data_IF_075727618379
#
_entry.id   IF_075727618379
#
_cell.length_a   1.000
_cell.length_b   1.000
_cell.length_c   1.000
_cell.angle_alpha   90.00
_cell.angle_beta   90.00
_cell.angle_gamma   90.00
#
_symmetry.space_group_name_H-M   'P 1'
#
loop_
_entity.id
_entity.type
_entity.pdbx_description
1 polymer ?
#
# COMPACT_ATOMS: atom_id res chain seq x y z
N UNK A 1 -6.71 -22.21 2.53
CA UNK A 1 -5.63 -21.74 1.43
C UNK A 1 -6.18 -20.56 0.65
N UNK A 2 -5.75 -19.29 0.30
CA UNK A 2 -5.56 -18.37 -0.53
C UNK A 2 -5.55 -18.49 -1.85
N UNK A 3 -6.19 -18.12 -3.13
CA UNK A 3 -5.71 -18.05 -4.33
C UNK A 3 -6.14 -16.47 -4.51
N UNK A 4 -5.43 -16.29 -5.68
CA UNK A 4 -5.31 -14.63 -6.67
C UNK A 4 -5.24 -14.89 -7.97
N UNK A 5 -6.14 -14.42 -8.50
CA UNK A 5 -6.43 -13.49 -9.49
C UNK A 5 -6.59 -11.94 -9.81
N UNK A 6 -5.08 -11.61 -9.77
CA UNK A 6 -4.95 -10.27 -10.31
C UNK A 6 -6.30 -9.61 -11.52
N UNK A 7 -6.99 -8.51 -11.26
CA UNK A 7 -7.53 -7.78 -12.32
C UNK A 7 -6.47 -7.37 -13.57
N UNK A 8 -6.80 -7.74 -14.58
CA UNK A 8 -5.74 -7.23 -15.80
C UNK A 8 -6.06 -5.86 -15.51
N UNK A 9 -4.83 -4.92 -15.99
CA UNK A 9 -4.19 -3.60 -15.87
C UNK A 9 -4.86 -3.31 -17.50
N UNK A 10 -5.52 -1.96 -17.50
CA UNK A 10 -5.79 -1.54 -18.69
C UNK A 10 -4.88 -0.98 -19.49
N UNK A 11 -4.89 -0.32 -20.64
CA UNK A 11 -3.14 -0.54 -21.94
C UNK A 11 -2.92 1.20 -21.29
N UNK A 12 -3.89 1.58 -20.34
CA UNK A 12 -3.45 3.28 -19.92
C UNK A 12 -2.86 2.88 -18.84
N UNK A 13 -3.15 2.21 -17.77
CA UNK A 13 -2.27 1.63 -16.64
C UNK A 13 -1.01 1.04 -17.00
N UNK A 14 -1.11 0.15 -17.88
CA UNK A 14 0.08 -0.12 -18.03
C UNK A 14 1.35 0.49 -18.64
N UNK A 15 0.89 1.26 -19.67
CA UNK A 15 1.49 2.49 -20.30
C UNK A 15 1.99 3.62 -19.29
N UNK A 16 1.19 3.74 -18.20
CA UNK A 16 1.58 4.63 -16.98
C UNK A 16 2.74 4.25 -15.90
N UNK A 17 2.91 2.47 -15.73
CA UNK A 17 3.50 2.12 -15.18
C UNK A 17 4.80 1.81 -15.99
N UNK A 18 4.79 1.82 -17.02
CA UNK A 18 6.01 1.37 -17.87
C UNK A 18 6.68 2.54 -17.85
N UNK A 19 6.16 3.70 -18.18
CA UNK A 19 6.58 4.94 -17.70
C UNK A 19 7.54 5.31 -16.47
N UNK A 20 6.98 4.29 -15.35
CA UNK A 20 7.99 4.58 -14.11
C UNK A 20 9.01 3.27 -14.13
N UNK A 21 8.68 2.74 -14.88
CA UNK A 21 10.34 1.50 -15.38
C UNK A 21 10.67 2.31 -15.99
N UNK A 22 10.38 2.91 -17.23
CA UNK A 22 11.57 4.15 -17.88
C UNK A 22 12.47 4.86 -17.17
N UNK A 23 11.36 5.38 -16.11
CA UNK A 23 12.21 6.57 -15.52
C UNK A 23 13.04 5.87 -14.15
N UNK A 24 12.88 4.48 -14.11
CA UNK A 24 13.85 3.84 -12.58
C UNK A 24 13.15 4.25 -11.65
N UNK A 25 12.38 4.19 -11.26
CA UNK A 25 11.52 4.13 -10.40
C UNK A 25 10.57 2.38 -9.81
N UNK A 26 10.65 1.96 -10.61
CA UNK A 26 10.30 0.56 -10.78
C UNK A 26 10.78 -0.37 -11.58
N UNK A 27 11.17 -1.43 -10.97
CA UNK A 27 11.60 -2.61 -11.70
C UNK A 27 10.69 -3.50 -12.18
N UNK A 28 10.54 -4.35 -13.57
CA UNK A 28 9.80 -5.27 -13.70
C UNK A 28 10.60 -6.84 -13.41
N UNK A 29 9.65 -7.40 -12.40
CA UNK A 29 10.20 -8.93 -11.84
C UNK A 29 9.14 -9.86 -12.14
N UNK A 30 9.35 -11.06 -11.98
CA UNK A 30 8.54 -12.07 -12.04
C UNK A 30 7.30 -12.00 -10.91
N UNK A 31 6.01 -12.27 -11.18
CA UNK A 31 4.97 -12.15 -10.27
C UNK A 31 5.12 -12.95 -9.32
N UNK A 32 4.83 -12.67 -7.74
CA UNK A 32 5.15 -13.45 -6.99
C UNK A 32 4.01 -13.43 -5.76
N UNK A 33 3.14 -14.26 -6.05
CA UNK A 33 1.68 -14.45 -5.15
C UNK A 33 2.06 -15.02 -4.03
N UNK A 34 3.04 -16.06 -3.63
CA UNK A 34 3.72 -16.38 -2.23
C UNK A 34 3.75 -14.74 -1.61
N UNK A 35 4.78 -14.01 -1.99
CA UNK A 35 5.14 -12.60 -1.48
C UNK A 35 3.93 -11.59 -1.54
N UNK A 36 2.98 -11.69 -2.35
CA UNK A 36 1.84 -10.82 -1.99
C UNK A 36 0.82 -11.32 -1.08
N UNK A 37 0.87 -12.50 -1.08
CA UNK A 37 -0.13 -13.19 0.24
C UNK A 37 0.83 -12.70 1.70
N UNK A 38 2.19 -12.68 1.71
CA UNK A 38 2.38 -12.41 3.23
C UNK A 38 2.26 -11.14 3.44
N UNK A 39 2.67 -10.32 2.34
CA UNK A 39 2.20 -8.65 2.63
C UNK A 39 0.87 -8.43 2.88
N UNK A 40 -0.12 -9.28 2.17
CA UNK A 40 -1.80 -8.85 2.70
C UNK A 40 -1.86 -9.34 4.26
N UNK A 41 -1.34 -10.83 4.33
CA UNK A 41 -1.75 -11.24 5.78
C UNK A 41 -0.96 -10.45 7.04
N UNK A 42 0.08 -9.81 6.59
CA UNK A 42 1.22 -8.67 7.45
C UNK A 42 0.24 -7.83 7.98
N UNK A 43 -0.20 -6.92 7.00
CA UNK A 43 -1.35 -5.73 6.76
C UNK A 43 -2.47 -6.04 7.35
N UNK A 44 -3.01 -7.22 7.78
CA UNK A 44 -4.66 -7.71 7.78
C UNK A 44 -3.84 -8.06 9.27
N UNK A 45 -2.79 -8.54 9.20
CA UNK A 45 -2.57 -8.75 11.48
C UNK A 45 -2.25 -7.52 12.03
N UNK A 46 -1.72 -6.33 11.33
CA UNK A 46 -1.48 -5.15 11.89
C UNK A 46 -2.70 -4.60 11.74
N UNK A 47 -3.80 -4.55 10.96
CA UNK A 47 -4.71 -3.53 11.30
C UNK A 47 -5.63 -4.45 12.26
N UNK A 48 -5.67 -5.28 12.46
CA UNK A 48 -6.36 -6.19 13.73
C UNK A 48 -5.90 -5.93 15.00
N UNK A 49 -4.43 -5.76 15.10
CA UNK A 49 -4.06 -4.76 16.56
C UNK A 49 -3.84 -3.92 17.09
N UNK A 50 -3.93 -2.95 15.87
CA UNK A 50 -3.62 -1.43 16.25
C UNK A 50 -4.70 -0.97 17.18
N UNK A 51 -5.76 -1.05 16.58
CA UNK A 51 -7.34 -0.44 17.90
C UNK A 51 -7.00 -0.62 19.04
N UNK A 52 -6.18 -1.30 19.56
CA UNK A 52 -6.01 -1.90 20.60
C UNK A 52 -4.39 -1.40 21.79
N UNK A 53 -3.89 -0.59 20.69
CA UNK A 53 -2.51 0.58 20.61
C UNK A 53 -3.32 2.09 21.80
N UNK A 54 -2.17 1.75 22.45
CA UNK A 54 -2.80 3.15 23.22
C UNK A 54 -2.31 4.48 22.40
N UNK A 55 -0.48 4.44 22.41
CA UNK A 55 0.06 5.95 21.85
C UNK A 55 -0.31 5.74 20.36
N UNK A 56 -0.68 7.22 20.44
CA UNK A 56 -1.11 7.77 18.80
C UNK A 56 0.49 7.31 18.01
N UNK A 57 1.38 7.56 18.00
CA UNK A 57 2.46 7.84 17.37
C UNK A 57 2.25 6.07 16.97
N UNK A 58 2.50 5.46 17.48
CA UNK A 58 2.82 3.56 17.44
C UNK A 58 1.53 3.36 16.52
N UNK A 59 -0.23 3.56 16.84
CA UNK A 59 -1.11 3.94 15.79
C UNK A 59 -0.59 3.73 14.77
N UNK A 60 -0.20 5.50 14.25
CA UNK A 60 0.36 6.03 12.99
C UNK A 60 0.95 5.07 12.32
N UNK A 61 2.06 4.98 12.97
CA UNK A 61 3.71 4.22 12.65
C UNK A 61 2.75 2.69 11.87
N UNK A 62 2.04 2.12 12.79
CA UNK A 62 1.34 0.92 12.40
C UNK A 62 0.21 0.80 11.44
N UNK A 63 -0.51 1.53 11.26
CA UNK A 63 -1.42 2.19 9.82
C UNK A 63 -0.27 2.28 8.96
N UNK A 64 0.27 3.33 8.58
CA UNK A 64 1.33 4.10 7.50
C UNK A 64 2.27 2.32 7.08
N UNK A 65 2.80 1.53 8.04
CA UNK A 65 3.14 0.20 7.54
C UNK A 65 2.19 -0.51 6.97
N UNK A 66 0.81 -1.14 7.96
CA UNK A 66 0.15 -1.64 6.82
C UNK A 66 -0.30 -1.41 5.48
N UNK A 67 -0.24 0.16 5.08
CA UNK A 67 -1.00 0.82 4.06
C UNK A 67 0.57 0.27 3.03
N UNK A 68 1.63 0.55 3.39
CA UNK A 68 2.89 0.18 2.59
C UNK A 68 2.86 -0.99 2.57
N UNK A 69 2.88 -2.26 3.34
CA UNK A 69 2.57 -3.35 3.12
C UNK A 69 1.47 -3.90 2.11
N UNK A 70 0.44 -3.11 2.10
CA UNK A 70 -0.48 -3.04 0.82
C UNK A 70 0.23 -3.11 -0.57
N UNK A 71 0.79 -1.94 -0.67
CA UNK A 71 1.05 -1.45 -1.65
C UNK A 71 2.81 -2.66 -2.36
N UNK A 72 2.85 -3.08 -1.28
CA UNK A 72 4.06 -3.83 -1.70
C UNK A 72 4.05 -5.14 -1.94
N UNK A 73 2.15 -5.91 -1.19
CA UNK A 73 1.07 -7.11 -2.45
C UNK A 73 0.90 -6.55 -3.76
N UNK A 74 0.50 -5.37 -4.02
CA UNK A 74 0.16 -5.09 -5.38
C UNK A 74 1.40 -4.86 -6.57
N UNK A 75 2.57 -4.36 -5.84
CA UNK A 75 3.64 -5.00 -6.86
C UNK A 75 4.00 -6.09 -6.85
N UNK A 76 3.97 -7.02 -5.59
CA UNK A 76 4.33 -8.46 -5.92
C UNK A 76 3.16 -9.57 -6.83
N UNK A 77 2.28 -8.96 -6.72
CA UNK A 77 0.94 -9.35 -7.52
C UNK A 77 0.65 -9.04 -8.64
N UNK A 78 1.85 -7.61 -9.76
CA UNK A 78 1.81 -7.02 -10.76
C UNK A 78 3.32 -7.69 -11.67
N UNK A 79 3.97 -7.82 -10.81
CA UNK A 79 5.39 -8.01 -11.51
C UNK A 79 6.27 -7.18 -11.38
N UNK A 80 6.24 -6.13 -10.31
CA UNK A 80 7.10 -5.35 -9.89
C UNK A 80 7.91 -4.80 -8.76
N UNK A 81 8.91 -4.05 -8.55
CA UNK A 81 9.48 -3.94 -7.28
C UNK A 81 9.35 -2.03 -7.60
N UNK A 82 9.65 -1.66 -6.47
CA UNK A 82 10.34 -0.20 -6.42
C UNK A 82 11.67 0.03 -6.60
N UNK A 83 12.83 0.83 -7.11
CA UNK A 83 13.78 1.19 -7.15
C UNK A 83 14.24 1.53 -5.86
N UNK A 84 15.60 0.78 -5.17
CA UNK A 84 16.02 1.18 -4.04
C UNK A 84 16.35 2.94 -3.69
N UNK A 85 16.19 2.97 -2.62
CA UNK A 85 16.92 4.44 -1.85
C UNK A 85 15.72 5.53 -2.04
N UNK A 86 16.44 6.66 -2.08
CA UNK A 86 15.71 7.61 -2.08
C UNK A 86 14.39 7.86 -3.03
N UNK A 87 13.26 8.18 -2.44
CA UNK A 87 11.98 8.25 -3.06
C UNK A 87 11.31 7.02 -3.17
N UNK A 88 11.98 5.98 -2.78
CA UNK A 88 10.94 4.71 -3.17
C UNK A 88 9.11 4.47 -2.41
N UNK A 89 8.88 5.11 -1.54
CA UNK A 89 7.64 5.32 -0.91
C UNK A 89 6.83 6.11 -1.63
N UNK A 90 7.81 6.88 -2.38
CA UNK A 90 6.63 8.11 -3.38
C UNK A 90 6.47 7.25 -4.72
N UNK A 91 7.28 6.24 -5.27
CA UNK A 91 6.93 5.62 -6.35
C UNK A 91 6.02 4.23 -5.95
N UNK A 92 6.00 3.91 -5.21
CA UNK A 92 5.15 2.90 -4.24
C UNK A 92 3.52 3.61 -4.18
N UNK A 93 3.56 4.62 -3.93
CA UNK A 93 2.09 5.59 -4.05
C UNK A 93 1.96 6.30 -5.52
N UNK A 94 2.65 6.55 -6.10
CA UNK A 94 2.56 6.66 -7.59
C UNK A 94 1.59 5.41 -8.31
N UNK A 95 2.52 4.27 -8.01
CA UNK A 95 2.19 2.88 -8.33
C UNK A 95 0.48 2.60 -7.64
N UNK A 96 0.54 2.48 -6.91
CA UNK A 96 -0.71 1.70 -5.85
C UNK A 96 -1.61 2.98 -6.81
N UNK A 97 -1.91 4.52 -7.01
CA UNK A 97 -2.32 5.58 -7.55
C UNK A 97 -2.73 4.62 -9.10
N UNK A 98 -1.71 4.58 -9.70
CA UNK A 98 -2.41 3.87 -10.92
C UNK A 98 -3.18 2.64 -11.37
N UNK A 99 -3.10 1.45 -10.06
CA UNK A 99 -3.70 0.64 -10.31
C UNK A 99 -4.56 0.86 -9.37
N UNK A 100 -4.97 1.68 -8.78
CA UNK A 100 -6.56 1.93 -8.39
C UNK A 100 -7.30 2.66 -8.96
N UNK A 101 -6.67 3.29 -9.91
CA UNK A 101 -7.33 4.25 -10.64
C UNK A 101 -8.61 3.63 -11.25
N UNK A 102 -9.91 4.46 -11.10
CA UNK A 102 -11.47 4.07 -11.58
C UNK A 102 -11.94 2.63 -10.29
N UNK A 103 -11.27 2.78 -9.03
CA UNK A 103 -11.51 1.83 -7.88
C UNK A 103 -11.58 3.05 -6.97
N UNK A 104 -12.81 1.96 -5.88
CA UNK A 104 -13.00 2.92 -4.70
C UNK A 104 -11.86 3.13 -4.02
N UNK A 105 -10.55 2.37 -4.26
CA UNK A 105 -9.56 2.63 -3.08
C UNK A 105 -8.78 4.10 -3.76
N UNK A 106 -9.28 4.60 -4.84
CA UNK A 106 -8.19 5.68 -5.53
C UNK A 106 -8.04 6.59 -4.66
N UNK A 107 -8.37 7.58 -3.65
CA UNK A 107 -8.88 8.48 -2.72
C UNK A 107 -7.59 7.94 -1.96
N UNK A 108 -7.90 6.88 -1.39
CA UNK A 108 -7.00 6.39 0.13
C UNK A 108 -5.74 6.26 -0.74
N UNK A 109 -5.04 5.73 -2.11
CA UNK A 109 -4.08 5.50 -2.62
C UNK A 109 -3.46 7.07 -2.79
N UNK A 110 -3.90 8.02 -2.72
CA UNK A 110 -3.57 9.42 -3.19
C UNK A 110 -3.59 9.81 -1.91
N UNK A 111 -4.10 9.43 -0.90
CA UNK A 111 -3.67 10.02 0.26
C UNK A 111 -2.47 9.30 1.56
N UNK A 112 -2.05 8.75 0.88
CA UNK A 112 -0.76 7.68 1.20
C UNK A 112 0.51 8.74 1.37
N UNK A 113 0.56 9.61 -0.01
CA UNK A 113 1.49 10.33 0.02
C UNK A 113 1.91 11.63 1.30
N UNK A 114 0.03 11.87 1.92
CA UNK A 114 0.26 12.50 3.34
C UNK A 114 0.83 12.05 3.97
N UNK A 115 0.49 10.54 4.23
CA UNK A 115 0.73 9.84 5.32
C UNK A 115 1.86 9.71 5.46
N UNK A 116 2.92 9.45 4.61
CA UNK A 116 4.20 9.86 4.45
C UNK A 116 5.08 11.16 4.84
N UNK A 117 4.48 12.09 4.30
CA UNK A 117 5.07 13.65 4.83
C UNK A 117 4.42 13.39 6.31
N UNK A 118 3.66 13.24 6.85
CA UNK A 118 3.15 13.59 8.66
C UNK A 118 4.38 12.54 9.16
N UNK A 119 4.37 11.38 8.62
CA UNK A 119 5.08 10.30 9.32
C UNK A 119 6.19 10.86 9.43
N UNK A 120 7.22 11.43 8.22
CA UNK A 120 8.25 11.71 8.48
C UNK A 120 8.22 13.63 8.79
N UNK A 121 7.11 14.29 9.12
CA UNK A 121 7.42 15.46 9.88
C UNK A 121 7.55 15.06 11.35
N UNK A 122 6.71 13.79 12.03
CA UNK A 122 6.67 13.41 12.94
C UNK A 122 8.45 12.47 13.82
N UNK A 123 8.69 11.61 12.87
CA UNK A 123 9.79 11.12 13.06
C UNK A 123 11.88 12.52 12.57
N UNK A 124 11.06 13.21 11.97
CA UNK A 124 12.54 13.98 12.26
C UNK A 124 12.41 15.15 12.69
N UNK A 125 11.24 16.07 12.83
CA UNK A 125 11.06 17.36 13.96
C UNK A 125 10.07 17.40 15.22
N UNK A 126 10.01 15.77 15.60
CA UNK A 126 8.96 14.83 16.21
C UNK A 126 7.93 15.91 16.70
N UNK A 127 7.11 16.40 15.78
CA UNK A 127 5.66 16.70 15.57
C UNK A 127 5.05 15.79 15.80
N UNK A 128 3.78 16.07 17.40
CA UNK A 128 3.25 14.98 17.73
C UNK A 128 1.94 14.28 16.91
N UNK A 129 2.10 13.62 16.89
CA UNK A 129 0.61 12.59 15.98
C UNK A 129 -1.04 12.71 17.21
N UNK A 130 -1.59 13.35 16.51
CA UNK A 130 -2.85 13.73 17.36
C UNK A 130 -3.84 12.11 16.78
N UNK A 131 -4.84 12.43 17.73
CA UNK A 131 -5.57 10.70 17.90
C UNK A 131 -6.64 10.72 16.62
N UNK A 132 -6.81 11.95 16.21
CA UNK A 132 -7.42 11.89 14.54
C UNK A 132 -6.67 11.20 13.71
N UNK A 133 -6.09 12.18 13.70
CA UNK A 133 -4.77 11.63 12.56
C UNK A 133 -3.95 9.95 12.20
N UNK A 134 -4.17 9.71 14.10
CA UNK A 134 -3.83 7.91 14.26
C UNK A 134 -4.91 7.30 13.38
N UNK A 135 -6.32 7.71 13.85
CA UNK A 135 -7.47 7.00 13.44
C UNK A 135 -7.61 7.11 12.01
N UNK A 136 -7.56 8.61 11.11
CA UNK A 136 -7.49 8.54 9.55
C UNK A 136 -6.40 7.71 8.91
N UNK A 137 -5.24 7.15 9.50
CA UNK A 137 -4.54 6.65 9.18
C UNK A 137 -4.85 4.76 8.96
N UNK A 138 -5.42 4.81 9.90
CA UNK A 138 -5.78 3.25 10.04
C UNK A 138 -7.15 3.11 9.56
N UNK A 139 -8.02 4.17 8.95
CA UNK A 139 -8.64 3.57 8.26
C UNK A 139 -8.36 3.64 6.79
N UNK A 140 -7.77 4.79 6.30
CA UNK A 140 -7.06 4.68 4.86
C UNK A 140 -5.98 3.43 4.74
N UNK A 141 -5.46 2.07 5.35
CA UNK A 141 -4.80 1.47 5.73
C UNK A 141 -6.19 0.13 5.00
N UNK A 142 -7.11 0.22 6.16
CA UNK A 142 -8.25 -0.15 5.66
C UNK A 142 -8.68 -0.26 4.27
N UNK A 143 -9.12 0.90 3.98
CA UNK A 143 -9.86 1.05 3.11
C UNK A 143 -8.51 0.42 1.77
N UNK A 144 -7.69 0.43 1.88
CA UNK A 144 -6.29 0.60 0.66
C UNK A 144 -6.51 -1.37 0.51
N UNK A 145 -6.47 -2.17 1.88
CA UNK A 145 -6.06 -3.03 2.43
C UNK A 145 -7.71 -3.88 1.44
N UNK A 146 -8.94 -3.41 1.61
CA UNK A 146 -10.20 -3.97 1.07
C UNK A 146 -10.01 -3.45 -0.32
N UNK A 147 -9.16 -2.48 -0.73
CA UNK A 147 -9.33 -2.40 -2.67
C UNK A 147 -8.46 -3.55 -2.69
N UNK A 148 -7.00 -3.96 -2.15
CA UNK A 148 -6.28 -4.53 -2.79
C UNK A 148 -6.95 -6.13 -2.88
N UNK A 149 -7.41 -6.23 -2.00
CA UNK A 149 -8.49 -7.68 -2.28
C UNK A 149 -9.21 -7.91 -3.13
N UNK A 150 -9.79 -6.83 -3.27
CA UNK A 150 -11.07 -6.62 -4.74
C UNK A 150 -10.14 -6.76 -5.99
N UNK A 151 -9.09 -5.76 -6.00
CA UNK A 151 -8.19 -5.75 -7.03
C UNK A 151 -7.25 -7.09 -7.63
N UNK A 152 -6.98 -8.05 -6.26
CA UNK A 152 -5.92 -9.02 -6.80
C UNK A 152 -6.91 -10.21 -6.43
N UNK A 153 -8.00 -9.96 -6.59
CA UNK A 153 -9.31 -11.10 -6.42
C UNK A 153 -9.10 -12.29 -5.23
N UNK A 154 -8.39 -11.61 -3.95
CA UNK A 154 -8.21 -13.21 -2.80
C UNK A 154 -9.27 -13.88 -2.60
N UNK A 155 -9.26 -15.25 -3.02
CA UNK A 155 -10.56 -16.03 -2.21
C UNK A 155 -9.96 -16.94 -1.58
N UNK A 156 -10.84 -17.49 -0.11
CA UNK A 156 -10.20 -18.66 0.50
C UNK A 156 -10.77 -19.61 -0.63
N UNK A 157 -9.78 -20.82 -0.50
CA UNK A 157 -10.83 -21.93 -0.95
C UNK A 157 -11.17 -22.92 0.09
N UNK A 158 -12.44 -23.35 -0.16
CA UNK A 158 -13.35 -23.70 0.89
C UNK A 158 -12.58 -25.33 0.85
#
# INVERSE_FOLDING_TARGET
MMTMNPTPLTLIQQGRLDNLVKSGKLHQVPVDYSKAKRFIEQAAQSLMELPSIKTNQLRYDGGYNAAHDVGEALMAAYGFRTANGPGQHVSLGEAMTIIFDGTAAKDASEEFENLRKARNQSRYFASPIGNSQADQTIICARELLAGALTQIRVKAIA
#
